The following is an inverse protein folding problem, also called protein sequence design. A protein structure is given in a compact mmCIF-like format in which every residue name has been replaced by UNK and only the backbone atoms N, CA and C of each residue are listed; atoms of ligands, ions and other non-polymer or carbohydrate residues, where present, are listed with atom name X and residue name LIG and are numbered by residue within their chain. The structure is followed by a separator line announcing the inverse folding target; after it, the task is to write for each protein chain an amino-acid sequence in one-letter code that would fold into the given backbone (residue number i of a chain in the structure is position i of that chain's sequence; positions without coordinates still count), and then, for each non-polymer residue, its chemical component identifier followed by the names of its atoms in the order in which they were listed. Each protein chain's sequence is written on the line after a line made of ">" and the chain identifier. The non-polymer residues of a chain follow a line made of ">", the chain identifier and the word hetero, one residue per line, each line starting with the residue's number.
data_IF_978166292243
#
_entry.id   IF_978166292243
#
_cell.length_a   1.000
_cell.length_b   1.000
_cell.length_c   1.000
_cell.angle_alpha   90.00
_cell.angle_beta   90.00
_cell.angle_gamma   90.00
#
_symmetry.space_group_name_H-M   'P 1'
#
loop_
_entity.id
_entity.type
_entity.pdbx_description
1 polymer ?
#
# COMPACT_ATOMS: atom_id res chain seq x y z
N UNK A 1 17.60 -21.73 1.59
CA UNK A 1 16.78 -21.09 0.61
C UNK A 1 15.49 -20.08 1.61
N UNK A 2 15.75 -18.83 1.79
CA UNK A 2 14.94 -18.44 2.72
C UNK A 2 13.89 -17.22 1.85
N UNK A 3 12.81 -16.87 2.40
CA UNK A 3 11.70 -16.30 1.98
C UNK A 3 12.49 -14.67 1.54
N UNK A 4 12.20 -14.05 0.30
CA UNK A 4 12.17 -12.88 0.33
C UNK A 4 10.90 -12.24 -0.58
N UNK A 5 11.10 -10.55 -0.30
CA UNK A 5 10.22 -9.72 -0.67
C UNK A 5 10.08 -9.24 -1.63
N UNK A 6 9.74 -9.84 -3.22
CA UNK A 6 9.84 -8.86 -4.59
C UNK A 6 8.83 -7.77 -4.54
N UNK A 7 9.02 -6.51 -4.25
CA UNK A 7 8.91 -5.59 -4.80
C UNK A 7 8.73 -4.99 -6.51
N UNK A 8 8.99 -6.01 -7.41
CA UNK A 8 8.42 -5.88 -8.92
C UNK A 8 7.41 -5.90 -8.69
N UNK A 9 6.77 -6.99 -8.09
CA UNK A 9 5.14 -6.96 -8.20
C UNK A 9 4.42 -6.50 -6.93
N UNK A 10 4.29 -5.08 -7.18
CA UNK A 10 2.94 -4.56 -5.90
C UNK A 10 1.96 -4.71 -6.55
N UNK A 11 1.07 -5.11 -6.05
CA UNK A 11 -0.80 -4.99 -6.18
C UNK A 11 -0.95 -4.66 -4.74
N UNK A 12 -1.43 -3.19 -4.68
CA UNK A 12 -2.89 -1.87 -4.06
C UNK A 12 -3.78 -3.14 -4.28
N UNK A 13 -4.77 -4.07 -2.87
CA UNK A 13 -5.68 -4.85 -2.54
C UNK A 13 -6.32 -3.72 -1.30
N UNK A 14 -7.71 -4.19 -1.46
CA UNK A 14 -8.56 -3.21 0.10
C UNK A 14 -8.28 -1.84 0.17
N UNK A 15 -9.00 -1.38 -0.72
CA UNK A 15 -9.94 0.08 -0.33
C UNK A 15 -10.40 -0.48 0.61
N UNK A 16 -10.59 0.73 1.63
CA UNK A 16 -11.69 0.62 2.85
C UNK A 16 -11.55 2.18 2.74
N UNK A 17 -13.51 1.83 2.99
CA UNK A 17 -14.16 3.38 2.78
C UNK A 17 -15.15 3.14 3.93
N UNK A 18 -14.91 4.18 4.97
CA UNK A 18 -15.73 4.10 6.44
C UNK A 18 -16.12 5.71 6.15
N UNK A 19 -17.14 5.91 6.96
CA UNK A 19 -17.63 7.24 7.35
C UNK A 19 -17.05 6.81 9.01
N UNK A 20 -16.37 8.36 9.23
CA UNK A 20 -16.23 8.96 10.60
C UNK A 20 -16.61 10.22 10.87
N UNK A 21 -16.14 10.71 12.30
CA UNK A 21 -16.94 12.26 13.11
C UNK A 21 -16.18 13.10 12.23
N UNK A 22 -16.97 13.69 11.23
CA UNK A 22 -16.18 14.89 10.31
C UNK A 22 -16.06 14.60 8.50
N UNK A 23 -16.45 13.47 8.53
CA UNK A 23 -16.06 12.71 6.94
C UNK A 23 -16.13 11.60 6.50
N UNK A 24 -15.05 10.90 5.88
CA UNK A 24 -14.72 9.90 5.66
C UNK A 24 -13.73 9.43 5.81
N UNK A 25 -12.63 8.54 6.17
CA UNK A 25 -11.19 7.56 6.50
C UNK A 25 -11.73 6.43 5.45
N UNK A 26 -10.32 6.64 4.75
CA UNK A 26 -9.73 6.10 3.28
C UNK A 26 -8.51 5.34 3.50
N UNK A 27 -8.44 4.05 3.41
CA UNK A 27 -7.48 3.15 3.68
C UNK A 27 -6.71 3.17 2.28
N UNK A 28 -5.57 2.63 2.06
CA UNK A 28 -5.13 1.47 1.21
C UNK A 28 -4.07 0.73 1.27
N UNK A 29 -3.93 -0.93 1.17
CA UNK A 29 -3.26 -1.14 1.29
C UNK A 29 -1.77 -1.69 0.54
N UNK A 30 -0.83 -1.87 0.63
CA UNK A 30 -0.10 -2.56 -0.80
C UNK A 30 0.43 -3.98 -0.29
N UNK A 31 0.79 -4.62 -0.90
CA UNK A 31 1.10 -6.33 -0.73
C UNK A 31 1.95 -6.47 -1.67
N UNK A 32 3.13 -7.08 -1.43
CA UNK A 32 3.88 -7.10 -2.43
C UNK A 32 4.15 -8.90 -2.51
N UNK A 33 4.37 -9.68 -3.53
CA UNK A 33 4.98 -11.09 -3.65
C UNK A 33 6.25 -11.68 -2.58
N UNK A 34 5.93 -12.32 -1.55
CA UNK A 34 6.95 -13.31 -0.95
C UNK A 34 6.87 -14.57 -1.59
N UNK A 35 8.73 -14.86 -2.44
CA UNK A 35 8.74 -15.56 -2.84
C UNK A 35 9.65 -16.54 -2.44
N UNK A 36 10.32 -17.63 -2.78
CA UNK A 36 11.06 -18.79 -1.97
C UNK A 36 11.95 -19.21 -3.43
N UNK A 37 13.12 -19.20 -3.96
CA UNK A 37 13.47 -19.36 -5.11
C UNK A 37 12.45 -18.85 -6.36
N UNK A 38 11.86 -19.57 -7.32
CA UNK A 38 11.41 -19.37 -8.22
C UNK A 38 9.62 -19.57 -7.99
N UNK A 39 9.70 -19.54 -6.78
CA UNK A 39 8.20 -19.76 -6.31
C UNK A 39 7.60 -18.70 -5.43
N UNK A 40 6.33 -18.79 -5.97
CA UNK A 40 5.27 -17.40 -5.20
C UNK A 40 4.96 -18.37 -4.02
N UNK A 41 5.52 -17.99 -2.84
CA UNK A 41 4.47 -18.50 -1.40
C UNK A 41 3.36 -17.89 -1.10
N UNK A 42 3.14 -15.94 -0.91
CA UNK A 42 1.80 -15.79 -1.24
C UNK A 42 2.10 -14.07 -1.37
N UNK A 43 0.94 -12.74 -0.97
CA UNK A 43 1.27 -12.02 -1.12
C UNK A 43 1.40 -11.22 0.57
N UNK A 44 2.34 -10.66 0.96
CA UNK A 44 2.13 -10.20 2.06
C UNK A 44 1.69 -9.00 2.68
N UNK A 45 0.76 -8.58 2.79
CA UNK A 45 1.02 -6.97 3.09
C UNK A 45 2.36 -6.35 3.88
N UNK A 46 3.15 -4.80 3.20
CA UNK A 46 3.95 -4.27 3.41
C UNK A 46 3.96 -2.83 4.25
N UNK A 47 2.79 -2.28 3.38
CA UNK A 47 2.05 -0.77 4.18
C UNK A 47 0.97 -0.93 3.71
N UNK A 48 0.49 -0.18 4.68
CA UNK A 48 -1.51 0.58 4.74
C UNK A 48 -0.95 1.83 5.04
N UNK A 49 -1.26 2.97 4.42
CA UNK A 49 -1.66 4.39 4.50
C UNK A 49 -3.23 4.53 4.62
N UNK A 50 -3.59 6.13 5.39
CA UNK A 50 -5.11 6.36 6.00
C UNK A 50 -5.25 7.45 5.48
N UNK A 51 -6.11 8.35 4.97
CA UNK A 51 -6.33 9.88 4.76
C UNK A 51 -7.73 10.16 5.16
N UNK A 52 -8.03 10.99 5.89
CA UNK A 52 -9.02 11.96 6.15
C UNK A 52 -9.69 12.80 5.20
N UNK A 53 -10.83 13.13 5.01
CA UNK A 53 -11.77 13.87 3.94
C UNK A 53 -13.13 14.30 4.70
N UNK A 54 -13.12 15.29 5.02
CA UNK A 54 -14.25 16.00 4.95
C UNK A 54 -15.99 15.68 4.21
N UNK A 55 -15.36 15.69 3.06
CA UNK A 55 -16.26 16.16 1.98
C UNK A 55 -17.43 15.21 1.53
N UNK A 56 -18.64 15.42 0.75
CA UNK A 56 -19.08 13.86 0.51
C UNK A 56 -19.52 14.17 -1.12
N UNK A 57 -18.86 14.94 -1.95
CA UNK A 57 -18.56 15.31 -2.99
C UNK A 57 -17.86 13.79 -3.50
N UNK A 58 -17.94 13.68 -5.10
CA UNK A 58 -16.65 12.50 -5.38
C UNK A 58 -15.45 13.10 -5.66
N UNK A 59 -15.78 14.22 -6.28
CA UNK A 59 -14.14 15.12 -6.47
C UNK A 59 -13.36 14.78 -4.65
N UNK A 60 -13.62 14.98 -3.79
CA UNK A 60 -13.14 14.75 -2.45
C UNK A 60 -11.92 13.67 -2.36
N UNK A 61 -13.43 12.47 -2.62
CA UNK A 61 -13.06 10.89 -2.68
C UNK A 61 -11.85 11.09 -3.69
N UNK A 62 -12.26 11.42 -4.78
CA UNK A 62 -10.85 11.11 -5.82
C UNK A 62 -9.77 12.10 -5.78
N UNK A 63 -9.71 12.82 -5.05
CA UNK A 63 -8.52 13.70 -4.64
C UNK A 63 -7.74 13.03 -3.00
N UNK A 64 -8.71 12.40 -2.06
CA UNK A 64 -7.77 11.94 -1.10
C UNK A 64 -7.30 10.58 -1.58
N UNK A 65 -8.13 9.85 -2.32
CA UNK A 65 -7.66 8.32 -3.32
C UNK A 65 -6.15 8.80 -3.72
N UNK A 66 -6.09 9.93 -4.67
CA UNK A 66 -4.77 10.44 -5.31
C UNK A 66 -3.57 10.31 -4.77
N UNK A 67 -4.23 11.20 -3.10
CA UNK A 67 -2.79 11.44 -2.30
C UNK A 67 -2.25 10.04 -1.91
N UNK A 68 -3.84 9.44 -1.46
CA UNK A 68 -3.35 8.33 -0.41
C UNK A 68 -2.33 7.24 -1.70
N UNK A 69 -3.00 7.16 -2.76
CA UNK A 69 -1.97 5.79 -3.87
C UNK A 69 -0.86 6.70 -4.07
N UNK A 70 -0.44 8.28 -3.99
CA UNK A 70 1.52 8.33 -3.87
C UNK A 70 1.54 8.78 -2.90
N UNK A 71 1.04 9.12 -1.73
CA UNK A 71 1.81 8.04 0.04
C UNK A 71 2.03 6.63 -0.66
N UNK A 72 1.51 5.78 -0.53
CA UNK A 72 1.48 4.21 -0.46
C UNK A 72 3.01 4.02 -1.28
N UNK A 73 2.64 4.65 -2.40
CA UNK A 73 3.84 4.81 -3.73
C UNK A 73 5.31 4.99 -3.11
N UNK A 74 5.25 5.98 -2.45
CA UNK A 74 6.57 6.48 -1.79
C UNK A 74 7.13 5.61 -0.87
N UNK A 75 5.73 5.09 -0.09
CA UNK A 75 6.16 4.76 1.46
C UNK A 75 6.73 2.92 0.52
N UNK A 76 6.18 1.91 -0.35
CA UNK A 76 6.45 1.43 -0.94
C UNK A 76 8.22 1.65 -1.37
N UNK A 77 8.14 2.41 -2.24
CA UNK A 77 9.72 2.76 -2.84
C UNK A 77 10.99 2.42 -1.33
N UNK A 78 10.66 3.64 -0.35
CA UNK A 78 10.98 3.35 0.75
C UNK A 78 11.39 1.91 1.72
N UNK A 79 10.40 1.09 1.36
CA UNK A 79 10.27 -0.55 2.03
C UNK A 79 11.38 -1.23 1.06
N UNK A 80 10.96 -0.76 -0.45
CA UNK A 80 11.76 -1.81 -1.53
C UNK A 80 13.74 -1.13 -1.35
N UNK A 81 13.25 -0.06 -1.52
CA UNK A 81 15.40 0.40 -0.98
C UNK A 81 15.80 -0.59 0.02
N UNK A 82 15.29 -0.09 1.19
CA UNK A 82 15.29 -0.97 2.97
C UNK A 82 16.18 -2.11 2.75
N UNK A 83 14.99 -3.41 1.67
CA UNK A 83 15.47 -4.46 1.42
C UNK A 83 16.41 -4.97 0.67
N UNK A 84 16.48 -3.71 -0.26
CA UNK A 84 18.09 -3.93 -1.38
C UNK A 84 19.27 -3.96 -0.28
N UNK A 85 18.78 -3.30 0.39
CA UNK A 85 20.23 -2.76 1.50
C UNK A 85 21.05 -4.04 2.17
N UNK A 86 19.81 -4.61 2.74
CA UNK A 86 19.88 -6.32 3.74
C UNK A 86 20.03 -6.90 2.92
N UNK A 87 19.85 -6.90 1.11
CA UNK A 87 20.18 -7.82 0.63
C UNK A 87 21.90 -7.96 0.14
N UNK A 88 22.42 -6.79 -0.06
CA UNK A 88 23.52 -6.58 -0.38
C UNK A 88 25.10 -6.36 1.26
#
# INVERSE_FOLDING_TARGET
>A
MGTRLDFSMVRILGEDCRAVDGGHELALTAYVAQVDGDRLVEHAAVARVTETFAGWDPQDYQRANLKLHRALAARVAELALAARREEG
#
